data_IF_192947380394
#
_entry.id   IF_192947380394
#
_cell.length_a   1.000
_cell.length_b   1.000
_cell.length_c   1.000
_cell.angle_alpha   90.00
_cell.angle_beta   90.00
_cell.angle_gamma   90.00
#
_symmetry.space_group_name_H-M   'P 1'
#
loop_
_entity.id
_entity.type
_entity.pdbx_description
1 polymer ?
#
# COMPACT_ATOMS: atom_id res chain seq x y z
N UNK A 1 7.09 23.64 -16.71
CA UNK A 1 6.38 24.77 -16.07
C UNK A 1 5.26 24.43 -15.09
N UNK A 2 5.36 24.97 -13.99
CA UNK A 2 4.53 24.60 -13.17
C UNK A 2 2.83 25.27 -13.19
N UNK A 3 1.89 24.07 -13.23
CA UNK A 3 0.72 24.76 -13.83
C UNK A 3 -0.14 25.53 -12.83
N UNK A 4 0.50 25.67 -11.51
CA UNK A 4 -0.14 26.03 -10.54
C UNK A 4 0.45 26.75 -9.44
N UNK A 5 0.54 27.49 -8.66
CA UNK A 5 1.19 28.00 -7.27
C UNK A 5 1.82 27.16 -6.33
N UNK A 6 2.53 26.94 -6.08
CA UNK A 6 2.33 25.62 -4.70
C UNK A 6 1.51 26.20 -3.55
N UNK A 7 1.05 25.41 -3.01
CA UNK A 7 0.59 25.32 -1.60
C UNK A 7 1.08 25.46 -0.74
N UNK A 8 0.69 26.06 0.18
CA UNK A 8 1.73 27.20 1.31
C UNK A 8 0.75 26.71 2.45
N UNK A 9 1.41 26.44 3.55
CA UNK A 9 0.04 26.07 4.99
C UNK A 9 0.81 26.45 5.82
N UNK A 10 0.28 26.87 7.18
CA UNK A 10 0.66 27.15 8.15
C UNK A 10 0.81 26.11 9.20
N UNK A 11 -0.21 25.05 9.25
CA UNK A 11 -0.56 24.16 10.86
C UNK A 11 -0.14 22.96 9.97
N UNK A 12 -0.20 22.57 8.98
CA UNK A 12 0.41 20.87 8.36
C UNK A 12 -0.32 20.95 6.94
N UNK A 13 0.05 19.75 6.68
CA UNK A 13 -0.51 19.42 4.97
C UNK A 13 -0.66 17.91 4.99
N UNK A 14 -1.68 17.47 3.95
CA UNK A 14 -1.55 16.19 3.65
C UNK A 14 -2.14 15.81 2.19
N UNK A 15 -0.89 15.24 1.73
CA UNK A 15 -1.08 15.07 0.17
C UNK A 15 -1.31 13.65 -0.10
N UNK A 16 -2.15 13.43 -0.84
CA UNK A 16 -2.92 12.28 -1.20
C UNK A 16 -3.47 11.72 -2.99
N UNK A 17 -3.29 10.63 -3.38
CA UNK A 17 -4.17 10.77 -4.77
C UNK A 17 -6.04 11.24 -4.91
N UNK A 18 -6.36 11.32 -3.83
CA UNK A 18 -7.81 12.09 -4.00
C UNK A 18 -8.25 12.97 -2.78
N UNK A 19 -8.48 14.08 -3.41
CA UNK A 19 -8.81 15.25 -2.48
C UNK A 19 -9.55 15.27 -1.23
N UNK A 20 -11.05 13.83 -1.29
CA UNK A 20 -11.76 13.67 0.16
C UNK A 20 -11.20 12.85 0.99
N UNK A 21 -9.91 12.16 0.38
CA UNK A 21 -8.69 11.74 1.75
C UNK A 21 -8.04 12.49 2.02
N UNK A 22 -7.17 13.23 1.38
CA UNK A 22 -6.57 14.56 1.50
C UNK A 22 -6.90 15.79 2.89
N UNK A 23 -8.19 15.84 2.05
CA UNK A 23 -9.51 16.73 2.89
C UNK A 23 -9.72 16.09 4.46
N UNK A 24 -10.11 14.91 4.27
CA UNK A 24 -10.49 14.68 6.06
C UNK A 24 -8.98 14.44 6.59
N UNK A 25 -8.03 14.22 6.20
CA UNK A 25 -6.89 13.84 6.89
C UNK A 25 -6.15 15.14 7.70
N UNK A 26 -6.36 16.00 6.57
CA UNK A 26 -6.15 17.65 7.24
C UNK A 26 -7.35 17.78 7.87
N UNK A 27 -8.36 18.00 7.88
CA UNK A 27 -9.21 17.97 9.25
C UNK A 27 -9.02 17.68 10.47
N UNK A 28 -8.74 16.62 10.68
CA UNK A 28 -8.37 16.01 11.73
C UNK A 28 -6.57 16.68 12.40
N UNK A 29 -5.80 17.12 11.64
CA UNK A 29 -5.18 18.04 11.83
C UNK A 29 -6.06 19.93 12.52
N UNK A 30 -6.74 19.72 11.33
CA UNK A 30 -7.57 20.86 11.86
C UNK A 30 -8.48 20.95 12.95
N UNK A 31 -8.69 19.87 13.54
CA UNK A 31 -9.52 19.42 14.98
C UNK A 31 -8.31 19.20 16.23
N UNK A 32 -6.89 19.24 16.15
CA UNK A 32 -6.19 18.94 17.12
C UNK A 32 -5.45 17.59 16.98
N UNK A 33 -5.45 16.79 16.16
CA UNK A 33 -4.95 15.66 15.98
C UNK A 33 -4.02 15.87 15.54
N UNK A 34 -2.80 14.90 15.33
CA UNK A 34 -1.56 14.26 14.98
C UNK A 34 -1.62 13.77 13.79
N UNK A 35 -0.50 13.77 13.24
CA UNK A 35 -0.03 12.91 12.12
C UNK A 35 0.13 11.75 11.62
N UNK A 36 0.00 10.89 12.80
CA UNK A 36 -0.93 9.39 12.94
C UNK A 36 -2.10 9.71 12.87
N UNK A 37 -2.94 10.65 13.34
CA UNK A 37 -4.63 10.64 13.32
C UNK A 37 -5.29 10.90 12.36
N UNK A 38 -4.20 12.07 11.16
CA UNK A 38 -3.90 12.34 9.96
C UNK A 38 -4.33 11.26 8.83
N UNK A 39 -2.97 10.84 9.01
CA UNK A 39 -2.88 9.34 8.23
C UNK A 39 -3.75 7.99 8.44
N UNK A 40 -4.17 7.74 9.85
CA UNK A 40 -5.31 6.80 9.45
C UNK A 40 -6.36 7.15 9.02
N UNK A 41 -6.99 7.92 9.12
CA UNK A 41 -8.21 8.76 8.31
C UNK A 41 -8.01 8.76 7.06
N UNK A 42 -6.66 9.63 6.52
CA UNK A 42 -6.86 9.62 5.19
C UNK A 42 -6.35 7.73 4.49
N UNK A 43 -5.59 7.19 5.18
CA UNK A 43 -5.87 5.60 4.97
C UNK A 43 -7.43 5.06 4.58
N UNK A 44 -8.18 5.22 5.44
CA UNK A 44 -9.43 4.65 5.24
C UNK A 44 -10.36 5.76 4.34
N UNK A 45 -10.24 6.82 4.29
CA UNK A 45 -11.22 7.51 3.26
C UNK A 45 -10.49 6.64 1.90
N UNK A 46 -9.14 6.32 1.64
CA UNK A 46 -8.89 6.02 0.68
C UNK A 46 -9.25 4.72 0.06
N UNK A 47 -9.55 3.84 1.01
CA UNK A 47 -10.00 2.37 1.08
C UNK A 47 -11.29 2.46 0.58
N UNK A 48 -12.11 3.55 0.75
CA UNK A 48 -13.50 3.84 0.05
C UNK A 48 -13.60 4.70 -1.14
N UNK A 49 -12.58 5.56 -1.08
CA UNK A 49 -12.91 6.49 -2.24
C UNK A 49 -11.94 6.41 -3.58
N UNK A 50 -11.04 5.50 -2.92
CA UNK A 50 -9.96 4.71 -4.09
C UNK A 50 -9.84 2.92 -3.61
N UNK A 51 -10.92 2.32 -3.77
CA UNK A 51 -11.22 1.03 -3.67
C UNK A 51 -10.43 0.22 -4.70
N UNK A 52 -10.39 0.38 -5.84
CA UNK A 52 -9.82 0.15 -7.28
C UNK A 52 -7.87 0.60 -6.59
N UNK A 53 -7.52 0.57 -5.97
CA UNK A 53 -6.02 0.82 -5.58
C UNK A 53 -5.41 0.19 -4.12
N UNK A 54 -6.85 0.59 -3.01
CA UNK A 54 -6.58 0.10 -2.03
C UNK A 54 -7.59 -0.54 -1.61
N UNK A 55 -7.77 -1.11 -0.05
CA UNK A 55 -9.31 -1.67 0.64
C UNK A 55 -8.38 -2.18 1.78
N UNK A 56 -9.76 -2.51 2.75
CA UNK A 56 -9.34 -3.62 3.57
C UNK A 56 -8.59 -4.76 3.74
N UNK A 57 -8.63 -5.62 2.81
CA UNK A 57 -8.15 -6.33 2.19
C UNK A 57 -6.64 -6.48 1.49
N UNK A 58 -6.20 -5.27 1.94
CA UNK A 58 -4.86 -4.73 1.56
C UNK A 58 -4.13 -4.93 2.73
N UNK A 59 -2.69 -4.32 2.14
CA UNK A 59 -1.36 -3.82 2.95
C UNK A 59 -1.06 -2.29 3.46
N UNK A 60 -0.20 -2.34 4.05
CA UNK A 60 0.17 -0.97 4.65
C UNK A 60 2.19 -0.79 4.91
N UNK A 61 2.80 -0.06 4.27
CA UNK A 61 3.62 0.48 4.85
C UNK A 61 3.92 1.62 5.32
N UNK A 62 4.32 2.06 6.33
CA UNK A 62 4.67 3.68 6.81
C UNK A 62 5.95 3.80 7.34
N UNK A 63 6.80 4.73 7.22
CA UNK A 63 7.49 5.62 7.89
C UNK A 63 6.63 6.68 8.66
N UNK A 64 7.03 6.42 9.89
CA UNK A 64 6.25 7.84 10.99
C UNK A 64 7.42 8.44 11.66
N UNK A 65 7.18 9.51 11.97
CA UNK A 65 8.11 10.48 13.14
C UNK A 65 6.85 11.03 13.95
N UNK A 66 6.20 11.09 15.07
CA UNK A 66 5.94 11.31 16.16
C UNK A 66 6.62 11.83 17.07
N UNK A 67 6.41 13.39 17.32
CA UNK A 67 6.88 13.83 18.68
C UNK A 67 8.61 13.71 18.50
N UNK A 68 9.55 13.92 19.63
CA UNK A 68 10.59 13.99 19.98
C UNK A 68 11.23 11.92 19.38
N UNK A 69 10.02 11.68 18.94
CA UNK A 69 10.78 10.14 18.67
C UNK A 69 11.47 10.23 17.32
N UNK A 70 12.42 8.84 17.05
CA UNK A 70 12.80 8.42 16.05
C UNK A 70 11.63 8.12 14.69
N UNK A 71 12.19 8.53 13.24
CA UNK A 71 11.56 7.60 12.23
C UNK A 71 11.33 6.30 12.65
N UNK A 72 10.32 5.74 12.62
CA UNK A 72 10.13 4.41 12.67
C UNK A 72 9.18 3.82 11.37
N UNK A 73 9.74 2.62 11.17
CA UNK A 73 9.07 2.04 9.90
C UNK A 73 8.15 1.01 10.39
N UNK A 74 7.07 1.10 9.79
CA UNK A 74 5.45 -0.24 10.11
C UNK A 74 5.40 -0.93 9.08
N UNK A 75 5.36 -2.05 9.31
CA UNK A 75 5.36 -2.67 8.27
C UNK A 75 3.89 -4.17 8.57
N UNK A 76 2.91 -3.53 8.00
CA UNK A 76 1.43 -4.14 8.00
C UNK A 76 1.15 -4.54 7.06
N UNK A 77 2.15 -5.82 6.19
CA UNK A 77 1.72 -6.58 5.20
C UNK A 77 1.93 -7.60 5.89
N UNK A 78 0.77 -8.33 4.96
CA UNK A 78 0.24 -9.76 5.10
C UNK A 78 0.98 -10.59 4.87
N UNK A 79 0.86 -11.86 5.99
CA UNK A 79 1.47 -13.33 5.90
C UNK A 79 1.07 -14.10 4.63
N UNK A 80 1.64 -15.20 3.85
CA UNK A 80 1.37 -15.91 3.19
C UNK A 80 0.44 -16.47 4.29
N UNK A 81 -1.23 -17.22 3.88
CA UNK A 81 -1.78 -18.25 4.45
C UNK A 81 -0.92 -19.67 4.79
N UNK A 82 -0.93 -20.45 5.42
CA UNK A 82 0.03 -22.34 5.77
C UNK A 82 -0.91 -22.74 4.77
N UNK A 83 -1.68 -22.62 3.62
CA UNK A 83 -2.16 -23.13 3.02
C UNK A 83 -1.72 -22.96 1.52
N UNK A 84 -1.19 -21.89 1.26
CA UNK A 84 0.00 -20.91 0.11
C UNK A 84 1.30 -21.96 0.02
N UNK A 85 1.19 -23.12 -0.28
CA UNK A 85 2.20 -24.27 -0.13
C UNK A 85 2.86 -23.76 -2.00
N UNK A 86 3.82 -24.31 -2.34
CA UNK A 86 4.08 -24.70 -3.69
C UNK A 86 3.61 -25.82 -4.06
N UNK A 87 3.71 -26.79 -3.48
CA UNK A 87 2.93 -28.08 -3.52
C UNK A 87 1.37 -27.61 -4.00
N UNK A 88 1.00 -27.05 -3.27
CA UNK A 88 -0.68 -26.77 -3.43
C UNK A 88 -0.88 -26.17 -4.85
N UNK A 89 0.02 -25.04 -5.13
CA UNK A 89 -0.21 -24.44 -6.49
C UNK A 89 0.31 -25.57 -7.47
N UNK A 90 1.18 -26.11 -7.52
CA UNK A 90 1.70 -27.23 -8.55
C UNK A 90 1.38 -28.32 -8.73
N UNK A 91 -0.05 -29.02 -7.72
CA UNK A 91 -0.61 -30.37 -7.78
C UNK A 91 -2.20 -29.68 -8.71
N UNK A 92 -2.20 -28.35 -8.68
CA UNK A 92 -3.38 -28.14 -9.42
C UNK A 92 -3.08 -27.02 -10.56
N UNK A 93 -1.66 -27.51 -11.15
CA UNK A 93 -1.72 -27.20 -12.56
C UNK A 93 -0.96 -25.78 -12.66
N UNK A 94 -0.48 -25.03 -11.65
CA UNK A 94 0.29 -23.80 -11.86
C UNK A 94 1.49 -23.85 -11.33
N UNK A 95 2.00 -22.64 -12.50
CA UNK A 95 3.42 -22.37 -12.25
C UNK A 95 3.79 -21.40 -11.67
N UNK A 96 3.15 -20.38 -11.28
CA UNK A 96 2.92 -19.46 -10.59
C UNK A 96 2.16 -18.83 -9.91
N UNK A 97 1.76 -18.45 -8.87
CA UNK A 97 0.75 -18.05 -8.15
C UNK A 97 -0.34 -17.17 -8.96
N UNK A 98 -1.75 -17.36 -9.41
CA UNK A 98 -2.72 -16.43 -10.20
C UNK A 98 -2.07 -14.97 -9.88
N UNK A 99 -2.53 -14.11 -11.10
CA UNK A 99 -3.01 -12.67 -10.50
C UNK A 99 -4.25 -12.47 -10.29
N UNK A 100 -5.45 -13.05 -10.76
CA UNK A 100 -6.40 -13.05 -10.35
C UNK A 100 -7.31 -14.17 -9.78
N UNK A 101 -8.70 -13.71 -8.86
CA UNK A 101 -9.32 -14.81 -8.68
C UNK A 101 -9.14 -15.42 -6.99
N UNK A 102 -9.59 -16.08 -6.63
CA UNK A 102 -9.63 -16.46 -4.91
C UNK A 102 -8.54 -16.77 -4.56
N UNK A 103 -7.47 -17.51 -5.62
CA UNK A 103 -6.29 -17.90 -5.66
C UNK A 103 -5.15 -17.12 -5.84
N UNK A 104 -4.95 -15.78 -5.76
CA UNK A 104 -4.33 -14.82 -5.96
C UNK A 104 -4.87 -13.82 -4.91
N UNK A 105 -5.02 -14.20 -3.59
CA UNK A 105 -5.20 -13.84 -2.48
C UNK A 105 -4.53 -14.73 -1.21
N UNK A 106 -3.74 -15.07 -1.22
CA UNK A 106 -2.46 -16.05 -0.67
C UNK A 106 -2.28 -15.54 0.65
N UNK A 107 -2.73 -13.81 1.14
CA UNK A 107 -2.29 -12.95 1.87
C UNK A 107 -2.90 -12.88 2.75
N UNK A 108 -2.87 -12.50 4.24
CA UNK A 108 -3.98 -12.01 5.04
C UNK A 108 -3.53 -10.68 4.94
N UNK A 109 -4.97 -9.58 5.04
CA UNK A 109 -5.16 -8.39 4.75
C UNK A 109 -4.21 -7.73 5.93
N UNK A 110 -3.18 -6.70 6.00
CA UNK A 110 -2.68 -6.19 7.07
C UNK A 110 -3.25 -5.01 7.56
N UNK A 111 -3.86 -3.79 6.76
CA UNK A 111 -3.76 -3.09 6.99
C UNK A 111 -4.55 -2.23 8.12
N UNK A 112 -5.60 -3.13 8.53
CA UNK A 112 -6.16 -2.61 9.38
C UNK A 112 -5.56 -2.86 10.86
N UNK A 113 -4.82 -4.05 11.14
CA UNK A 113 -3.77 -4.21 11.70
C UNK A 113 -2.69 -2.87 12.02
N UNK A 114 -2.44 -2.56 10.91
CA UNK A 114 -1.25 -1.64 10.45
C UNK A 114 -1.93 -0.05 11.38
N UNK A 115 -3.38 0.10 11.45
CA UNK A 115 -4.19 0.90 11.84
C UNK A 115 -4.06 1.08 13.33
N UNK A 116 -3.96 -0.06 13.90
CA UNK A 116 -4.40 0.05 15.26
C UNK A 116 -2.99 -0.23 15.69
N UNK A 117 -2.15 -1.13 15.23
CA UNK A 117 -0.70 -0.68 15.85
C UNK A 117 -0.36 0.99 15.94
N UNK A 118 -0.30 1.47 14.95
CA UNK A 118 0.02 3.15 14.41
C UNK A 118 -0.74 4.12 16.03
N UNK A 119 -2.67 3.58 16.04
CA UNK A 119 -3.51 3.73 17.16
C UNK A 119 -2.59 4.20 17.92
N UNK A 120 -2.65 2.74 18.79
CA UNK A 120 -1.79 2.58 19.53
C UNK A 120 -0.49 3.22 20.53
N UNK A 121 0.16 2.97 19.42
CA UNK A 121 1.49 4.18 19.56
C UNK A 121 1.60 5.69 19.71
N UNK A 122 0.68 6.11 18.54
CA UNK A 122 1.30 7.37 18.36
C UNK A 122 0.16 8.15 18.15
N UNK A 123 -1.16 7.87 17.77
CA UNK A 123 -2.26 8.75 17.77
C UNK A 123 -2.90 8.97 18.89
N UNK A 124 -3.24 10.19 18.92
CA UNK A 124 -4.08 11.20 20.30
C UNK A 124 -5.45 11.46 19.87
N UNK A 125 -6.50 10.47 18.85
CA UNK A 125 -7.71 10.57 18.83
C UNK A 125 -7.55 9.12 19.00
N UNK A 126 -9.20 8.77 19.49
CA UNK A 126 -9.55 7.00 19.54
C UNK A 126 -10.09 6.79 17.86
N UNK A 127 -9.71 5.57 17.64
CA UNK A 127 -9.76 5.14 16.31
C UNK A 127 -11.14 5.42 15.95
N UNK A 128 -11.89 5.75 16.34
CA UNK A 128 -13.93 5.37 15.78
C UNK A 128 -13.80 6.90 15.17
N UNK A 129 -13.18 7.75 16.36
CA UNK A 129 -13.24 8.86 15.58
C UNK A 129 -12.71 9.51 14.00
N UNK A 130 -11.76 8.50 14.24
CA UNK A 130 -10.60 8.44 12.79
C UNK A 130 -11.75 8.20 11.82
N UNK A 131 -12.29 7.26 11.98
CA UNK A 131 -12.71 5.95 10.78
C UNK A 131 -14.09 6.63 10.47
N UNK A 132 -14.87 7.45 11.12
CA UNK A 132 -16.06 7.82 10.81
C UNK A 132 -16.01 8.56 9.93
N UNK A 133 -15.30 9.62 9.10
CA UNK A 133 -15.73 9.79 7.56
C UNK A 133 -15.59 8.93 6.46
N UNK A 134 -15.10 8.07 6.89
CA UNK A 134 -14.70 6.79 5.75
C UNK A 134 -16.12 6.31 6.38
N UNK A 135 -16.42 5.81 7.14
CA UNK A 135 -17.75 5.14 7.40
C UNK A 135 -19.18 5.85 6.64
N UNK A 136 -19.61 7.23 6.79
CA UNK A 136 -20.21 8.02 6.80
C UNK A 136 -19.81 8.35 4.76
N UNK A 137 -18.92 8.36 4.22
CA UNK A 137 -18.59 8.22 2.85
C UNK A 137 -19.10 7.03 2.56
N UNK A 138 -18.52 5.99 2.53
CA UNK A 138 -19.11 4.37 2.73
C UNK A 138 -20.87 3.83 2.46
N UNK A 139 -21.38 4.75 3.50
CA UNK A 139 -22.91 4.49 3.94
C UNK A 139 -23.58 4.91 2.83
N UNK A 140 -23.41 6.45 3.01
CA UNK A 140 -24.16 7.84 2.05
C UNK A 140 -23.94 8.29 0.72
N UNK A 141 -22.36 7.23 0.24
CA UNK A 141 -21.57 7.61 -1.08
C UNK A 141 -20.89 8.66 -1.50
N UNK A 142 -20.14 8.57 -2.77
CA UNK A 142 -19.42 9.78 -2.97
C UNK A 142 -19.53 9.64 -4.56
N UNK A 143 -19.27 10.31 -5.40
CA UNK A 143 -19.53 10.96 -6.67
C UNK A 143 -18.12 10.27 -7.19
N UNK A 144 -18.26 9.16 -8.30
CA UNK A 144 -17.05 8.55 -8.73
C UNK A 144 -16.44 9.15 -10.21
N UNK A 145 -15.07 9.51 -9.99
CA UNK A 145 -14.59 9.96 -11.09
C UNK A 145 -14.32 9.76 -12.00
N UNK A 146 -14.10 10.18 -13.37
CA UNK A 146 -14.10 9.47 -14.56
C UNK A 146 -12.50 8.40 -14.56
N UNK A 147 -11.87 8.75 -14.05
CA UNK A 147 -10.55 7.98 -13.89
C UNK A 147 -10.89 6.25 -13.13
N UNK A 148 -11.72 6.35 -11.98
CA UNK A 148 -12.66 5.84 -11.24
C UNK A 148 -13.05 4.72 -12.21
N UNK A 149 -14.04 5.63 -13.37
CA UNK A 149 -15.13 4.77 -13.45
C UNK A 149 -14.24 3.74 -15.06
N UNK A 150 -13.24 4.31 -15.30
CA UNK A 150 -12.14 3.78 -16.41
C UNK A 150 -11.22 2.70 -16.46
N UNK A 151 -11.21 2.60 -14.65
CA UNK A 151 -10.63 1.75 -14.19
C UNK A 151 -11.39 0.20 -14.07
N UNK A 152 -12.79 0.74 -13.71
CA UNK A 152 -13.98 -0.64 -13.43
C UNK A 152 -13.82 -1.15 -14.94
N UNK A 153 -13.73 -0.15 -16.27
CA UNK A 153 -14.12 -0.58 -17.37
C UNK A 153 -13.05 -1.27 -18.24
N UNK A 154 -11.60 -0.97 -17.19
CA UNK A 154 -10.66 -2.21 -17.77
C UNK A 154 -10.50 -2.97 -17.28
N UNK A 155 -10.99 -3.16 -16.48
CA UNK A 155 -10.76 -4.57 -15.15
C UNK A 155 -12.13 -4.91 -15.41
N UNK A 156 -13.29 -4.44 -15.88
CA UNK A 156 -14.41 -5.70 -15.91
C UNK A 156 -13.94 -7.01 -17.10
N UNK A 157 -12.93 -6.93 -18.23
CA UNK A 157 -12.93 -8.39 -18.98
C UNK A 157 -12.24 -9.46 -18.05
N UNK A 158 -11.34 -8.47 -16.62
CA UNK A 158 -11.05 -9.81 -16.33
C UNK A 158 -11.71 -10.04 -14.78
N UNK A 159 -12.31 -9.07 -14.02
CA UNK A 159 -13.16 -9.79 -12.72
C UNK A 159 -14.22 -9.56 -12.83
N UNK A 160 -15.19 -9.19 -14.21
CA UNK A 160 -16.70 -9.58 -14.61
C UNK A 160 -17.20 -10.80 -14.44
N UNK A 161 -16.77 -11.60 -14.03
CA UNK A 161 -17.36 -13.18 -13.62
C UNK A 161 -17.54 -13.39 -12.36
N UNK A 162 -16.57 -12.82 -11.59
CA UNK A 162 -16.56 -13.44 -10.22
C UNK A 162 -17.41 -12.24 -9.31
N UNK A 163 -18.51 -12.91 -8.72
CA UNK A 163 -19.90 -12.17 -8.86
C UNK A 163 -19.72 -11.59 -7.64
N UNK A 164 -19.24 -11.77 -6.04
CA UNK A 164 -18.72 -10.26 -5.49
C UNK A 164 -18.28 -9.24 -6.27
N UNK A 165 -17.36 -9.21 -7.18
CA UNK A 165 -16.79 -8.21 -7.78
C UNK A 165 -17.89 -7.17 -8.73
N UNK A 166 -18.48 -8.13 -9.23
CA UNK A 166 -19.43 -7.86 -10.60
C UNK A 166 -20.65 -6.96 -9.75
N UNK A 167 -21.43 -7.69 -8.41
CA UNK A 167 -22.45 -7.09 -7.89
C UNK A 167 -21.97 -5.98 -7.71
N UNK A 168 -21.18 -5.21 -7.16
CA UNK A 168 -20.53 -4.10 -6.71
C UNK A 168 -20.26 -2.72 -7.48
N UNK A 169 -19.78 -3.33 -8.32
CA UNK A 169 -18.48 -2.61 -9.18
C UNK A 169 -19.60 -2.47 -10.37
N UNK A 170 -20.15 -3.22 -11.42
CA UNK A 170 -21.21 -3.47 -12.78
C UNK A 170 -22.31 -3.91 -12.34
N UNK A 171 -23.08 -3.23 -11.62
CA UNK A 171 -24.73 -3.93 -10.88
C UNK A 171 -25.56 -4.05 -12.38
N UNK A 172 -26.32 -5.64 -12.59
CA UNK A 172 -26.81 -5.57 -13.67
C UNK A 172 -26.11 -5.36 -14.57
N UNK A 173 -24.52 -5.77 -14.98
CA UNK A 173 -23.66 -5.84 -16.00
C UNK A 173 -22.80 -4.40 -16.09
N UNK A 174 -23.35 -3.32 -16.03
CA UNK A 174 -23.43 -1.47 -16.04
C UNK A 174 -22.22 -1.08 -15.35
N UNK A 175 -21.47 -0.52 -15.89
CA UNK A 175 -20.16 0.35 -15.79
C UNK A 175 -21.06 1.75 -15.05
N UNK A 176 -20.66 2.26 -14.13
CA UNK A 176 -21.18 3.28 -14.04
C UNK A 176 -20.65 5.02 -14.34
N UNK A 177 -21.53 5.62 -14.72
CA UNK A 177 -21.55 6.85 -15.42
C UNK A 177 -20.73 7.95 -14.31
N UNK A 178 -19.49 9.01 -15.07
CA UNK A 178 -18.75 9.76 -13.54
C UNK A 178 -20.14 10.77 -13.13
N UNK A 179 -19.52 10.97 -11.69
CA UNK A 179 -20.30 11.83 -10.93
C UNK A 179 -21.44 10.90 -10.53
N UNK A 180 -21.99 9.56 -10.56
CA UNK A 180 -22.87 8.71 -10.08
C UNK A 180 -22.56 8.89 -8.77
N UNK A 181 -23.46 8.34 -7.75
CA UNK A 181 -23.06 8.33 -6.20
C UNK A 181 -22.64 6.78 -5.95
N UNK A 182 -21.57 6.22 -5.53
CA UNK A 182 -21.07 5.12 -5.18
C UNK A 182 -21.41 4.94 -3.88
N UNK A 183 -22.12 3.63 -3.68
CA UNK A 183 -22.29 3.40 -2.70
C UNK A 183 -21.64 2.16 -1.56
N UNK A 184 -21.25 1.88 -0.56
CA UNK A 184 -20.58 0.68 -0.05
C UNK A 184 -20.98 -0.27 1.13
N UNK A 185 -22.07 -0.15 1.15
CA UNK A 185 -22.83 -0.08 3.02
C UNK A 185 -22.28 -1.45 3.38
N UNK A 186 -21.80 -2.39 2.48
CA UNK A 186 -20.80 -3.97 3.48
C UNK A 186 -19.76 -3.12 3.91
N UNK A 187 -19.06 -2.36 3.28
CA UNK A 187 -17.37 -1.49 3.55
C UNK A 187 -18.00 -0.69 4.93
N UNK A 188 -18.88 0.10 4.82
CA UNK A 188 -19.54 0.93 5.95
C UNK A 188 -19.93 -0.06 7.00
N UNK A 189 -20.99 -1.21 7.08
CA UNK A 189 -20.67 -1.76 8.61
C UNK A 189 -19.66 -2.94 8.73
N UNK A 190 -18.51 -3.01 7.92
CA UNK A 190 -17.30 -3.59 7.93
C UNK A 190 -16.32 -2.36 8.94
N UNK A 191 -16.05 -0.99 8.26
CA UNK A 191 -15.71 0.07 9.36
C UNK A 191 -16.56 0.35 10.42
N UNK A 192 -17.71 0.42 10.44
CA UNK A 192 -18.23 0.45 12.02
C UNK A 192 -18.12 -0.65 12.90
N UNK A 193 -18.09 -1.71 12.60
CA UNK A 193 -17.93 -2.79 13.64
C UNK A 193 -16.21 -2.58 14.24
N UNK A 194 -15.31 -2.61 13.44
CA UNK A 194 -13.92 -2.19 13.57
C UNK A 194 -13.85 -0.93 14.59
N UNK A 195 -14.82 -0.03 14.03
CA UNK A 195 -14.60 1.24 14.85
C UNK A 195 -15.13 1.15 16.19
N UNK A 196 -16.14 0.36 16.61
CA UNK A 196 -17.07 0.16 17.81
C UNK A 196 -16.70 -0.85 18.81
N UNK A 197 -16.13 -1.78 18.16
CA UNK A 197 -15.51 -2.97 18.57
C UNK A 197 -14.09 -3.61 18.93
N UNK A 198 -13.34 -2.31 18.63
CA UNK A 198 -11.76 -2.49 17.94
C UNK A 198 -11.82 -3.11 16.99
N UNK A 199 -9.66 -3.14 16.25
CA UNK A 199 -9.70 -3.40 14.79
C UNK A 199 -9.35 -5.34 15.09
N UNK A 200 -9.19 -5.32 16.25
CA UNK A 200 -9.01 -6.89 16.81
C UNK A 200 -9.98 -8.21 16.21
N UNK A 201 -11.13 -7.12 16.24
CA UNK A 201 -12.53 -7.84 15.75
C UNK A 201 -12.13 -8.39 13.88
N UNK A 202 -11.37 -7.70 13.54
CA UNK A 202 -11.04 -7.90 11.87
C UNK A 202 -10.33 -9.53 12.18
N UNK A 203 -9.29 -9.62 12.92
CA UNK A 203 -8.55 -10.57 12.96
C UNK A 203 -9.06 -11.62 13.82
N UNK A 204 -9.98 -11.44 14.91
CA UNK A 204 -10.44 -12.35 15.94
C UNK A 204 -11.99 -12.22 15.68
N UNK A 205 -12.85 -13.62 16.28
CA UNK A 205 -14.54 -13.67 16.39
C UNK A 205 -15.09 -13.07 15.23
N UNK A 206 -16.27 -12.84 15.58
CA UNK A 206 -17.22 -13.25 14.44
C UNK A 206 -17.11 -12.37 13.18
N UNK A 207 -16.63 -11.09 13.05
CA UNK A 207 -16.18 -10.56 12.12
C UNK A 207 -15.35 -11.15 10.93
N UNK A 208 -14.05 -11.79 11.65
CA UNK A 208 -13.37 -12.47 10.92
C UNK A 208 -13.93 -13.85 10.38
N UNK A 209 -14.42 -14.61 11.19
CA UNK A 209 -15.16 -15.85 11.10
C UNK A 209 -16.04 -15.30 9.81
N UNK A 210 -16.90 -14.71 9.40
CA UNK A 210 -17.49 -14.15 8.34
C UNK A 210 -16.97 -13.99 7.48
N UNK A 211 -15.58 -13.38 7.48
CA UNK A 211 -14.45 -12.51 6.65
C UNK A 211 -14.07 -13.69 5.83
N UNK A 212 -13.87 -14.73 7.00
CA UNK A 212 -13.28 -16.20 6.23
C UNK A 212 -13.97 -17.32 5.57
N UNK A 213 -15.24 -17.24 6.11
CA UNK A 213 -16.28 -17.95 5.50
C UNK A 213 -16.14 -17.50 3.72
N UNK A 214 -16.65 -16.04 3.85
CA UNK A 214 -16.98 -15.91 2.42
C UNK A 214 -15.68 -15.84 1.68
N UNK A 215 -14.42 -15.99 2.20
CA UNK A 215 -13.47 -16.47 1.57
C UNK A 215 -12.93 -17.80 0.61
N UNK A 216 -13.30 -18.97 1.67
CA UNK A 216 -13.47 -20.18 1.91
C UNK A 216 -14.69 -20.30 0.66
N UNK A 217 -15.55 -19.54 0.34
CA UNK A 217 -17.26 -20.36 -0.23
C UNK A 217 -16.92 -19.64 -1.64
N UNK A 218 -15.99 -18.17 -2.10
CA UNK A 218 -14.94 -17.94 -3.00
C UNK A 218 -14.07 -18.64 -3.28
N UNK A 219 -13.95 -19.75 -2.89
CA UNK A 219 -12.69 -20.87 -3.43
C UNK A 219 -11.15 -20.30 -3.21
N UNK A 220 -11.05 -19.27 -1.90
CA UNK A 220 -9.84 -18.88 -1.65
C UNK A 220 -9.32 -19.74 -0.01
N UNK A 221 -8.17 -19.65 -0.19
CA UNK A 221 -6.96 -20.55 1.00
C UNK A 221 -6.81 -20.36 2.26
N UNK A 222 -6.82 -19.08 2.49
CA UNK A 222 -7.07 -18.56 4.12
C UNK A 222 -8.13 -18.91 5.12
N UNK A 223 -7.17 -18.88 6.10
CA UNK A 223 -8.31 -19.25 7.41
C UNK A 223 -8.07 -18.98 8.44
N UNK A 224 -9.12 -19.03 9.91
CA UNK A 224 -9.12 -18.22 10.75
C UNK A 224 -7.82 -18.38 11.39
N UNK A 225 -6.85 -19.31 11.72
CA UNK A 225 -6.13 -19.15 12.36
C UNK A 225 -4.36 -18.69 11.60
N UNK A 226 -4.54 -17.81 10.43
CA UNK A 226 -4.20 -17.22 9.42
C UNK A 226 -3.87 -15.77 9.78
N UNK A 227 -5.63 -15.25 10.22
CA UNK A 227 -5.94 -14.23 10.72
C UNK A 227 -5.51 -13.99 11.90
N UNK A 228 -5.29 -14.89 12.88
CA UNK A 228 -5.44 -14.85 14.20
C UNK A 228 -4.09 -14.84 14.77
N UNK A 229 -2.96 -14.83 13.84
CA UNK A 229 -1.75 -15.00 13.12
C UNK A 229 -0.65 -13.93 13.05
N UNK A 230 -1.35 -13.08 12.74
CA UNK A 230 -1.33 -11.77 12.15
C UNK A 230 -0.81 -10.51 12.77
N UNK A 231 0.35 -10.23 12.72
CA UNK A 231 0.91 -9.08 13.35
C UNK A 231 1.72 -8.01 12.59
N UNK A 232 1.23 -6.78 12.43
CA UNK A 232 2.24 -5.57 12.21
C UNK A 232 3.68 -5.35 12.97
N UNK A 233 4.48 -5.20 12.46
CA UNK A 233 5.89 -5.04 13.16
C UNK A 233 6.12 -3.41 12.57
N UNK A 234 7.01 -3.18 14.18
CA UNK A 234 7.69 -1.98 13.80
C UNK A 234 9.44 -1.81 13.93
N UNK A 235 10.04 -1.44 12.65
CA UNK A 235 10.93 -1.73 12.72
C UNK A 235 11.93 -0.35 12.57
N UNK A 236 13.27 -0.63 12.75
CA UNK A 236 14.33 0.51 11.89
C UNK A 236 14.45 0.58 10.75
N UNK A 237 13.70 1.94 10.20
CA UNK A 237 14.15 1.87 8.67
C UNK A 237 15.66 2.26 7.99
N UNK A 238 16.18 1.71 6.87
CA UNK A 238 16.84 1.87 6.02
C UNK A 238 17.36 3.17 6.21
N UNK A 239 18.44 3.89 6.07
CA UNK A 239 19.22 4.91 6.46
C UNK A 239 20.24 5.37 5.20
N UNK A 240 20.62 6.10 4.31
CA UNK A 240 21.13 6.61 4.24
C UNK A 240 21.24 8.58 3.83
N UNK A 241 22.34 9.02 3.13
CA UNK A 241 22.19 10.56 3.38
C UNK A 241 22.94 10.65 1.57
N UNK A 242 21.76 11.25 1.09
CA UNK A 242 21.93 11.56 -0.50
C UNK A 242 22.04 13.55 -0.67
N UNK A 243 23.51 13.79 -1.15
CA UNK A 243 23.84 15.08 -1.33
C UNK A 243 23.45 15.72 -0.22
N UNK A 244 23.15 15.40 1.05
CA UNK A 244 23.41 16.04 2.15
C UNK A 244 22.16 16.35 3.00
N UNK A 245 21.40 14.78 2.24
CA UNK A 245 19.47 14.68 2.63
C UNK A 245 19.85 13.41 2.99
N UNK A 246 18.82 13.36 4.70
CA UNK A 246 18.91 11.90 4.70
C UNK A 246 17.96 11.36 4.51
N UNK A 247 17.84 10.29 3.79
CA UNK A 247 17.25 9.37 3.25
C UNK A 247 16.41 7.86 4.17
N UNK A 248 15.41 8.01 4.51
CA UNK A 248 14.62 6.94 5.17
C UNK A 248 14.22 5.79 4.48
N UNK A 249 14.00 4.50 4.61
CA UNK A 249 12.79 3.14 3.60
C UNK A 249 12.68 2.47 4.50
N UNK A 250 11.92 2.22 4.72
CA UNK A 250 11.13 0.62 5.13
C UNK A 250 11.76 -0.69 5.03
N UNK A 251 12.61 -1.61 6.36
CA UNK A 251 13.25 -2.45 6.17
C UNK A 251 12.47 -3.40 5.17
N UNK A 252 12.92 -4.16 4.25
CA UNK A 252 12.11 -5.93 4.09
C UNK A 252 11.33 -6.65 4.70
N UNK A 253 10.53 -7.08 4.37
CA UNK A 253 10.08 -7.21 2.91
C UNK A 253 9.29 -6.17 1.86
N UNK A 254 9.56 -5.01 2.03
CA UNK A 254 9.18 -3.37 1.42
C UNK A 254 9.99 -3.33 0.49
N UNK A 255 9.91 -3.15 -0.76
CA UNK A 255 10.46 -3.20 -1.65
C UNK A 255 11.07 -1.39 -2.32
N UNK A 256 10.84 -0.91 -1.04
CA UNK A 256 11.21 0.70 -0.74
C UNK A 256 12.93 0.58 -0.62
N UNK A 257 13.27 -0.65 0.12
CA UNK A 257 14.98 -0.62 0.28
C UNK A 257 16.30 -0.69 -0.95
N UNK A 258 15.50 -1.26 -1.91
CA UNK A 258 16.14 -0.76 -3.26
C UNK A 258 16.36 0.34 -3.70
N UNK A 259 16.07 1.35 -3.05
CA UNK A 259 16.31 2.90 -3.43
C UNK A 259 17.56 3.31 -2.60
N UNK A 260 17.49 2.74 -1.74
CA UNK A 260 18.69 3.36 -0.98
C UNK A 260 20.22 3.10 -1.57
N UNK A 261 20.61 1.35 -2.11
CA UNK A 261 21.75 1.72 -3.30
C UNK A 261 21.69 2.19 -4.68
N UNK A 262 20.24 2.58 -5.06
CA UNK A 262 20.18 2.98 -6.31
C UNK A 262 20.56 4.79 -6.11
N UNK A 263 20.26 5.32 -5.36
CA UNK A 263 20.23 6.83 -5.09
C UNK A 263 22.10 6.70 -4.29
N UNK A 264 23.00 5.88 -3.74
CA UNK A 264 24.06 5.88 -3.46
C UNK A 264 24.86 5.76 -4.92
N UNK A 265 24.04 4.94 -5.69
CA UNK A 265 25.15 4.46 -7.02
C UNK A 265 25.22 6.03 -7.75
N UNK A 266 23.92 6.98 -7.74
CA UNK A 266 23.60 8.05 -8.26
C UNK A 266 24.80 9.09 -7.88
N UNK A 267 25.31 9.17 -6.86
CA UNK A 267 25.76 10.40 -6.28
C UNK A 267 26.84 10.29 -6.86
N UNK A 268 27.72 9.04 -7.36
CA UNK A 268 28.91 9.05 -8.36
C UNK A 268 28.82 10.02 -9.32
N UNK A 269 27.92 10.59 -9.90
CA UNK A 269 27.74 11.20 -11.07
C UNK A 269 27.62 12.35 -10.42
N UNK A 270 28.22 13.59 -11.62
CA UNK A 270 27.73 15.30 -11.04
C UNK A 270 26.50 14.92 -12.07
N UNK A 271 25.18 14.55 -11.89
CA UNK A 271 24.24 14.52 -12.83
C UNK A 271 23.95 16.44 -13.58
N UNK A 272 24.21 17.16 -13.01
CA UNK A 272 24.05 18.32 -13.53
C UNK A 272 25.03 19.04 -14.18
N UNK A 273 26.22 18.73 -14.24
CA UNK A 273 27.62 19.54 -14.91
C UNK A 273 27.73 18.22 -16.39
N UNK A 274 27.90 16.93 -15.60
CA UNK A 274 28.27 15.71 -16.73
C UNK A 274 27.04 15.25 -17.42
N UNK A 275 25.58 15.32 -17.65
CA UNK A 275 24.66 15.43 -18.25
C UNK A 275 23.79 16.20 -18.55
N UNK A 276 24.64 17.06 -19.46
CA UNK A 276 23.60 18.55 -19.93
C UNK A 276 22.39 18.07 -20.94
N UNK A 277 22.53 16.77 -21.45
CA UNK A 277 21.45 16.35 -22.17
C UNK A 277 20.33 14.94 -21.68
N UNK A 278 19.18 14.86 -21.63
CA UNK A 278 18.21 14.28 -21.09
C UNK A 278 18.33 12.64 -21.43
N UNK A 279 18.69 12.64 -22.25
CA UNK A 279 19.65 11.18 -23.14
C UNK A 279 20.45 10.26 -22.32
N UNK A 280 21.35 11.33 -21.67
CA UNK A 280 22.68 10.60 -21.23
C UNK A 280 22.06 10.64 -19.19
N UNK A 281 21.72 11.49 -18.93
CA UNK A 281 20.83 11.34 -17.77
C UNK A 281 19.96 9.76 -17.50
N UNK A 282 18.73 9.89 -18.70
CA UNK A 282 18.12 8.40 -18.60
C UNK A 282 19.30 7.56 -18.82
N UNK A 283 20.36 7.24 -19.73
CA UNK A 283 21.18 6.62 -19.48
C UNK A 283 21.65 5.92 -18.42
N UNK A 284 22.14 6.73 -17.51
CA UNK A 284 22.64 6.87 -15.90
C UNK A 284 21.66 6.03 -14.76
N UNK A 285 20.37 6.76 -15.22
CA UNK A 285 18.91 6.29 -14.01
C UNK A 285 18.85 4.86 -14.59
N UNK A 286 18.85 4.31 -16.14
CA UNK A 286 18.26 3.39 -16.29
C UNK A 286 19.36 1.72 -15.94
N UNK A 287 21.12 2.43 -15.93
CA UNK A 287 21.84 1.80 -15.80
C UNK A 287 22.31 1.46 -14.64
N UNK A 288 21.82 2.26 -13.49
CA UNK A 288 22.01 2.28 -11.91
C UNK A 288 20.36 1.79 -11.33
N UNK A 289 19.50 1.77 -12.26
CA UNK A 289 18.32 1.57 -11.52
C UNK A 289 18.12 -0.21 -12.00
N UNK A 290 18.35 -0.45 -13.17
CA UNK A 290 18.87 -1.94 -13.46
C UNK A 290 19.47 -2.96 -11.96
N UNK A 291 21.16 -2.23 -11.80
CA UNK A 291 21.35 -2.86 -11.23
C UNK A 291 21.04 -2.89 -9.38
N UNK A 292 20.18 -1.56 -8.96
CA UNK A 292 19.42 -1.41 -7.93
C UNK A 292 18.44 -2.97 -7.92
N UNK A 293 17.41 -3.21 -9.29
CA UNK A 293 16.80 -4.28 -8.94
C UNK A 293 17.54 -5.52 -9.21
N UNK A 294 18.57 -5.94 -9.51
CA UNK A 294 19.13 -7.28 -9.57
C UNK A 294 19.85 -7.08 -7.65
N UNK A 295 19.83 -6.14 -7.36
CA UNK A 295 20.08 -6.36 -5.71
C UNK A 295 18.75 -6.48 -5.07
N UNK A 296 17.46 -5.66 -5.51
CA UNK A 296 16.50 -6.26 -4.82
C UNK A 296 16.27 -7.33 -4.59
N UNK A 297 16.22 -8.01 -6.00
CA UNK A 297 15.92 -9.86 -6.28
C UNK A 297 16.38 -10.36 -5.92
N UNK A 298 17.60 -10.13 -5.08
CA UNK A 298 19.02 -11.19 -4.48
C UNK A 298 18.39 -11.15 -2.76
N UNK A 299 18.56 -9.46 -2.69
CA UNK A 299 18.40 -9.55 -1.49
C UNK A 299 17.41 -9.39 -0.24
N UNK A 300 15.83 -8.70 -1.16
CA UNK A 300 14.80 -8.13 -0.38
C UNK A 300 13.87 -9.13 -0.36
N UNK A 301 13.95 -9.83 0.34
CA UNK A 301 12.61 -11.13 1.06
C UNK A 301 12.29 -10.80 2.32
N UNK A 302 11.44 -11.67 2.26
CA UNK A 302 10.64 -11.86 4.05
C UNK A 302 11.86 -11.96 5.31
N UNK A 303 12.11 -11.45 6.07
CA UNK A 303 13.47 -11.45 7.09
C UNK A 303 13.68 -12.74 7.73
N UNK A 304 12.40 -13.83 7.36
CA UNK A 304 12.46 -15.28 8.12
C UNK A 304 13.36 -16.10 7.22
N UNK A 305 13.35 -15.63 5.79
CA UNK A 305 14.02 -16.19 5.21
C UNK A 305 15.47 -15.85 4.32
N UNK A 306 15.83 -14.33 5.08
CA UNK A 306 16.99 -13.96 4.39
C UNK A 306 17.19 -12.71 4.79
N UNK A 307 18.66 -11.83 4.73
CA UNK A 307 19.06 -10.52 5.27
C UNK A 307 19.66 -9.85 4.34
N UNK A 308 19.65 -8.48 4.52
CA UNK A 308 20.45 -7.56 3.76
C UNK A 308 21.57 -7.88 4.12
N UNK A 309 22.60 -7.94 3.23
CA UNK A 309 23.98 -7.84 3.30
C UNK A 309 24.18 -6.38 4.46
N UNK A 310 25.26 -6.29 5.38
CA UNK A 310 25.08 -5.60 7.06
C UNK A 310 25.49 -4.32 6.15
N UNK A 311 26.80 -4.52 5.25
CA UNK A 311 27.12 -2.70 4.45
C UNK A 311 26.08 -2.54 3.26
N UNK A 312 24.54 -3.27 2.92
CA UNK A 312 23.68 -2.69 1.96
C UNK A 312 23.40 -0.95 1.77
N UNK A 313 23.52 -0.47 2.82
CA UNK A 313 22.92 0.60 2.68
C UNK A 313 23.97 1.56 2.30
N UNK A 314 24.94 1.33 2.62
CA UNK A 314 26.66 2.26 2.51
C UNK A 314 27.00 2.52 1.60
N UNK A 315 27.88 3.62 1.11
CA UNK A 315 28.39 3.96 -0.13
C UNK A 315 29.31 3.02 -1.01
N UNK A 316 30.08 2.07 0.01
CA UNK A 316 31.36 1.38 -0.47
C UNK A 316 30.30 -0.04 -1.18
N UNK A 317 29.23 -0.14 -0.43
CA UNK A 317 28.47 -1.20 -1.15
C UNK A 317 28.25 -0.85 -2.61
N UNK A 318 27.66 0.38 -2.77
CA UNK A 318 26.88 1.27 -4.27
C UNK A 318 28.04 1.05 -4.71
N UNK A 319 29.47 1.27 -4.56
CA UNK A 319 30.57 1.43 -5.58
C UNK A 319 31.09 -0.12 -6.19
N UNK A 320 30.86 -0.92 -5.37
CA UNK A 320 31.07 -2.23 -5.79
C UNK A 320 29.90 -3.26 -6.91
N UNK A 321 28.70 -2.63 -6.47
CA UNK A 321 27.63 -2.71 -7.39
C UNK A 321 27.38 -2.13 -8.49
N UNK A 322 28.19 -0.97 -8.69
CA UNK A 322 27.90 0.09 -9.69
C UNK A 322 29.35 -0.53 -11.06
N UNK A 323 30.86 -1.33 -10.13
CA UNK A 323 31.75 -1.83 -11.10
C UNK A 323 31.25 -3.04 -11.14
N UNK A 324 30.26 -3.54 -11.03
CA UNK A 324 30.32 -5.17 -11.04
C UNK A 324 29.47 -5.58 -12.99
N UNK A 325 29.80 -6.36 -13.31
CA UNK A 325 29.16 -6.70 -14.98
C UNK A 325 27.49 -6.94 -14.39
N UNK A 326 26.53 -6.61 -15.13
CA UNK A 326 25.26 -6.62 -14.85
C UNK A 326 24.73 -7.57 -15.79
N UNK A 327 24.10 -8.81 -14.66
CA UNK A 327 23.99 -9.63 -15.40
C UNK A 327 21.77 -9.74 -15.96
N UNK A 328 21.57 -8.65 -16.42
CA UNK A 328 20.14 -8.01 -16.49
C UNK A 328 19.94 -8.93 -17.63
N UNK A 329 18.88 -9.03 -18.08
CA UNK A 329 18.11 -10.21 -18.67
C UNK A 329 17.91 -9.23 -19.86
N UNK A 330 18.50 -9.60 -20.85
CA UNK A 330 18.45 -8.46 -22.26
C UNK A 330 16.87 -8.59 -22.85
N UNK A 331 16.22 -9.07 -21.95
CA UNK A 331 14.40 -9.02 -22.57
C UNK A 331 13.40 -8.17 -21.64
N UNK A 332 13.54 -7.22 -21.63
CA UNK A 332 12.28 -6.11 -20.75
C UNK A 332 11.27 -6.64 -21.59
N UNK A 333 10.64 -7.80 -20.75
CA UNK A 333 9.05 -8.28 -21.33
C UNK A 333 8.70 -7.08 -21.20
N UNK A 334 7.47 -6.85 -21.88
CA UNK A 334 6.40 -5.73 -21.98
C UNK A 334 5.99 -6.00 -20.39
N UNK A 335 5.76 -4.58 -19.62
CA UNK A 335 4.97 -4.68 -18.48
C UNK A 335 3.93 -4.97 -19.09
N UNK A 336 2.98 -5.72 -19.19
CA UNK A 336 1.50 -5.72 -19.34
C UNK A 336 0.29 -5.70 -18.65
N UNK A 337 0.73 -5.24 -17.11
CA UNK A 337 0.01 -4.85 -16.54
C UNK A 337 0.64 -3.93 -15.24
N UNK A 338 0.21 -3.02 -15.27
CA UNK A 338 0.57 -1.98 -13.91
C UNK A 338 0.37 -2.57 -12.37
N UNK A 339 0.77 -2.32 -11.49
CA UNK A 339 0.74 -3.05 -10.24
C UNK A 339 0.29 -1.55 -9.98
N UNK A 340 -1.34 -1.60 -9.38
CA UNK A 340 -1.93 -0.17 -8.84
C UNK A 340 -1.46 0.22 -7.28
N UNK A 341 -1.05 0.89 -7.02
CA UNK A 341 -0.56 0.78 -5.16
C UNK A 341 -1.13 3.12 -4.83
N UNK A 342 -1.21 3.21 -3.91
CA UNK A 342 -1.41 4.50 -3.74
C UNK A 342 -0.99 4.75 -2.24
N UNK A 343 -0.01 6.25 -2.31
CA UNK A 343 0.96 6.59 -1.78
C UNK A 343 0.44 8.01 -1.32
N UNK A 344 0.54 8.76 0.11
CA UNK A 344 0.44 9.67 0.45
C UNK A 344 1.21 9.88 1.93
N UNK A 345 1.05 11.65 1.78
CA UNK A 345 2.38 11.90 2.73
C UNK A 345 1.71 12.84 3.86
N UNK A 346 1.79 12.77 5.20
CA UNK A 346 1.23 14.06 6.36
C UNK A 346 2.18 14.50 6.79
N UNK A 347 2.24 15.98 6.89
CA UNK A 347 3.22 16.68 8.05
C UNK A 347 2.59 17.82 9.01
N UNK A 348 3.27 18.12 10.18
CA UNK A 348 2.41 19.70 10.31
C UNK A 348 4.06 20.22 10.68
N UNK A 349 3.39 21.34 11.53
CA UNK A 349 4.40 22.32 11.58
C UNK A 349 5.20 21.97 12.84
N UNK A 350 5.27 21.16 13.50
CA UNK A 350 6.43 20.42 14.93
C UNK A 350 7.31 19.33 13.83
N UNK A 351 7.35 19.27 12.65
CA UNK A 351 8.12 18.33 12.04
C UNK A 351 8.39 17.06 12.32
N UNK A 352 6.52 16.60 12.71
CA UNK A 352 6.36 15.40 12.53
C UNK A 352 5.34 15.17 11.19
N UNK A 353 5.73 13.61 10.68
CA UNK A 353 5.43 13.38 9.41
C UNK A 353 4.93 11.72 9.43
N UNK A 354 4.05 11.58 8.33
CA UNK A 354 3.92 10.46 8.38
C UNK A 354 3.86 9.60 6.58
N UNK A 355 4.87 9.23 6.07
CA UNK A 355 4.81 8.87 4.55
C UNK A 355 4.52 7.13 4.62
N UNK A 356 3.35 7.43 3.83
CA UNK A 356 2.45 5.67 3.95
C UNK A 356 1.98 5.44 2.73
N UNK A 357 2.30 4.20 2.25
CA UNK A 357 2.17 3.56 1.10
C UNK A 357 0.97 2.48 1.28
N UNK A 358 -0.52 2.04 0.30
CA UNK A 358 -1.05 1.11 0.85
C UNK A 358 -1.66 0.31 -0.31
N UNK A 359 -2.10 -0.87 -0.91
CA UNK A 359 -2.03 -1.46 -1.78
C UNK A 359 -3.04 -2.95 -1.70
N UNK A 360 -3.59 -3.15 -2.95
CA UNK A 360 -4.20 -4.42 -3.08
C UNK A 360 -3.13 -4.63 -3.76
N UNK A 361 -2.28 -4.14 -4.54
CA UNK A 361 -1.27 -4.73 -5.52
C UNK A 361 -1.63 -4.51 -7.23
N UNK A 362 -2.58 -5.01 -7.57
CA UNK A 362 -3.00 -4.83 -8.78
C UNK A 362 -4.20 -3.95 -8.71
N UNK A 363 -4.78 -3.46 -10.08
CA UNK A 363 -6.52 -2.57 -9.77
C UNK A 363 -7.11 -3.51 -9.34
N UNK A 364 -8.28 -3.35 -8.04
CA UNK A 364 -8.76 -4.31 -6.96
C UNK A 364 -8.44 -5.35 -6.89
N UNK A 365 -6.68 -5.30 -6.80
CA UNK A 365 -6.51 -6.94 -5.99
C UNK A 365 -6.78 -7.72 -6.76
N UNK A 366 -7.32 -9.20 -6.17
CA UNK A 366 -7.53 -10.29 -6.60
C UNK A 366 -8.84 -10.13 -7.08
N UNK A 367 -9.77 -9.24 -7.41
CA UNK A 367 -11.05 -9.37 -6.95
C UNK A 367 -12.02 -10.57 -6.25
N UNK A 368 -11.12 -10.62 -5.19
CA UNK A 368 -11.61 -11.16 -4.43
C UNK A 368 -12.82 -10.40 -3.68
N UNK A 369 -14.66 -10.27 -4.18
CA UNK A 369 -15.34 -10.01 -2.45
C UNK A 369 -16.00 -10.98 -2.29
N UNK A 370 -15.65 -11.07 -0.67
CA UNK A 370 -16.38 -12.48 0.20
C UNK A 370 -18.59 -11.54 0.36
N UNK A 371 -19.28 -12.26 -0.03
CA UNK A 371 -20.75 -11.91 0.32
C UNK A 371 -21.06 -11.45 1.12
N UNK A 372 -21.53 -10.06 1.44
CA UNK A 372 -22.15 -9.60 2.85
C UNK A 372 -20.49 -9.65 3.74
N UNK A 373 -19.77 -9.19 3.09
CA UNK A 373 -17.97 -8.67 3.59
C UNK A 373 -17.65 -7.77 3.36
N UNK A 374 -17.11 -7.20 3.58
CA UNK A 374 -16.94 -5.68 2.73
C UNK A 374 -15.12 -5.77 2.84
N UNK A 375 -14.19 -6.66 1.82
CA UNK A 375 -13.40 -6.06 1.07
C UNK A 375 -13.17 -4.76 0.13
N UNK A 376 -14.38 -4.67 0.02
CA UNK A 376 -14.56 -3.28 -0.57
C UNK A 376 -13.86 -2.23 -0.34
#
# INVERSE_FOLDING_TARGET
MQSRSAVIVKNGIVASSHELASFWGAEMLRRGGNVADAAITTSAMLCVVQNNLCGLGGDLFALIKCGDSKVRGVNASGRAGRNATIDFYRSRGYKEIPKRGPLAAPTVPGIVDGWREIANKCSSMELKELLKPAIEYAESGHPVTQKYVDSIRATKEFLGELGGWSGIFVPDGNVPTPGTTFKQKDLSSTLRKIAEEGAETYYTGPLMEKIVSGIKEAGGILDEEDFEKHTTTWDDPIKTNYRGVDIYETAPNSQGAAAIPWLNMLENYNLKSEFPHLKDLLRIYLKTGLKAYEERARHIMDPAFGRLPEDFASKKYAKKILSSTTNAPRRISRITSAGDTTYFAVADWEGNCASVIQSNYMGFGSGLVPRGNAFD
#
